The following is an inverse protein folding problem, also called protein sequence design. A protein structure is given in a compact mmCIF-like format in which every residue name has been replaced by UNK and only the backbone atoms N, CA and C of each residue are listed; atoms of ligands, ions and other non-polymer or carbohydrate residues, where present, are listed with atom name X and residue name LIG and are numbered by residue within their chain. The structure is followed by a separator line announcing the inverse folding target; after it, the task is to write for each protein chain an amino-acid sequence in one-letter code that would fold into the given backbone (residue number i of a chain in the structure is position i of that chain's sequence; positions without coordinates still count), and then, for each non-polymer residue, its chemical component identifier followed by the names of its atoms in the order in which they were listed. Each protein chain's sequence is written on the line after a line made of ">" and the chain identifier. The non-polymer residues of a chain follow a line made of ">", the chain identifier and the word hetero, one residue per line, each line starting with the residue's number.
data_IF_379407034007
#
_entry.id   IF_379407034007
#
_cell.length_a   1.000
_cell.length_b   1.000
_cell.length_c   1.000
_cell.angle_alpha   90.00
_cell.angle_beta   90.00
_cell.angle_gamma   90.00
#
_symmetry.space_group_name_H-M   'P 1'
#
loop_
_entity.id
_entity.type
_entity.pdbx_description
1 polymer ?
#
# COMPACT_ATOMS: atom_id res chain seq x y z
N UNK A 1 15.86 0.06 -14.90
CA UNK A 1 15.17 0.13 -15.27
C UNK A 1 14.78 1.71 -14.31
N UNK A 2 14.96 3.21 -14.66
CA UNK A 2 14.45 3.77 -13.65
C UNK A 2 13.22 4.44 -14.49
N UNK A 3 12.06 4.57 -13.81
CA UNK A 3 10.85 4.41 -14.15
C UNK A 3 10.04 4.34 -12.81
N UNK A 4 8.30 4.33 -13.38
CA UNK A 4 7.39 3.82 -12.44
C UNK A 4 6.99 2.29 -12.67
N UNK A 5 7.06 1.81 -11.42
CA UNK A 5 6.60 0.43 -11.09
C UNK A 5 5.87 -0.21 -12.32
N UNK A 6 5.01 0.12 -12.49
CA UNK A 6 3.74 0.02 -13.57
C UNK A 6 4.14 -0.45 -15.18
N UNK A 7 5.31 0.98 -15.26
CA UNK A 7 5.65 0.54 -16.96
C UNK A 7 6.63 -0.08 -16.75
N UNK A 8 7.57 -0.23 -16.01
CA UNK A 8 8.59 -1.84 -15.73
C UNK A 8 7.96 -2.88 -15.73
N UNK A 9 6.63 -2.72 -15.06
CA UNK A 9 5.74 -4.12 -15.53
C UNK A 9 5.66 -4.27 -16.62
N UNK A 10 5.07 -3.79 -17.37
CA UNK A 10 4.93 -3.60 -19.06
C UNK A 10 5.87 -4.00 -19.96
N UNK A 11 6.89 -3.37 -19.49
CA UNK A 11 8.09 -3.68 -20.37
C UNK A 11 8.65 -4.85 -20.13
N UNK A 12 8.95 -5.66 -18.93
CA UNK A 12 8.53 -7.06 -18.64
C UNK A 12 8.11 -8.12 -19.26
N UNK A 13 6.81 -7.52 -19.46
CA UNK A 13 5.82 -8.10 -19.65
C UNK A 13 6.20 -8.58 -21.25
N UNK A 14 6.36 -7.35 -22.21
CA UNK A 14 6.50 -7.31 -23.53
C UNK A 14 8.27 -8.76 -24.05
N UNK A 15 9.04 -8.05 -22.87
CA UNK A 15 10.22 -9.12 -23.05
C UNK A 15 9.83 -10.51 -23.03
N UNK A 16 8.99 -10.98 -22.04
CA UNK A 16 8.46 -12.23 -21.58
C UNK A 16 7.54 -12.61 -22.77
N UNK A 17 7.15 -12.29 -23.63
CA UNK A 17 6.37 -12.57 -24.86
C UNK A 17 7.26 -12.39 -26.17
N UNK A 18 8.91 -12.19 -26.07
CA UNK A 18 9.66 -12.60 -27.03
C UNK A 18 9.81 -11.08 -27.64
N UNK A 19 9.28 -10.22 -26.93
CA UNK A 19 10.02 -8.78 -27.92
C UNK A 19 10.97 -8.01 -28.24
N UNK A 20 11.17 -7.85 -29.22
CA UNK A 20 12.60 -6.70 -28.93
C UNK A 20 12.12 -5.47 -28.82
N UNK A 21 12.49 -4.56 -27.90
CA UNK A 21 11.86 -3.77 -27.26
C UNK A 21 13.00 -2.52 -28.22
N UNK A 22 14.20 -2.78 -28.68
CA UNK A 22 15.05 -1.81 -29.70
C UNK A 22 14.29 -1.89 -30.81
N UNK A 23 14.01 -3.14 -31.12
CA UNK A 23 13.48 -3.12 -32.85
C UNK A 23 12.00 -2.44 -33.04
N UNK A 24 11.04 -3.10 -31.48
CA UNK A 24 9.45 -2.78 -31.65
C UNK A 24 9.73 -0.77 -31.52
N UNK A 25 10.60 0.32 -30.66
CA UNK A 25 10.80 1.25 -31.00
C UNK A 25 11.41 1.93 -32.16
N UNK A 26 12.36 1.31 -33.04
CA UNK A 26 12.73 1.66 -34.25
C UNK A 26 11.55 1.76 -35.04
N UNK A 27 11.01 0.81 -35.05
CA UNK A 27 9.62 0.33 -36.51
C UNK A 27 8.39 1.17 -35.94
N UNK A 28 8.07 1.23 -34.86
CA UNK A 28 6.87 2.00 -34.36
C UNK A 28 7.33 3.67 -33.42
N UNK A 29 8.52 4.56 -33.86
CA UNK A 29 8.69 5.48 -33.39
C UNK A 29 7.54 6.23 -32.97
N UNK A 30 7.37 7.02 -31.71
CA UNK A 30 6.61 7.70 -30.71
C UNK A 30 7.09 9.10 -31.52
N UNK A 31 5.69 9.68 -31.88
CA UNK A 31 5.50 10.96 -32.45
C UNK A 31 5.20 11.78 -31.28
N UNK A 32 3.68 11.48 -30.40
CA UNK A 32 3.11 12.49 -29.84
C UNK A 32 3.25 11.54 -28.32
N UNK A 33 2.51 11.94 -27.38
CA UNK A 33 1.93 11.46 -25.68
C UNK A 33 1.14 12.45 -25.31
N UNK A 34 0.11 11.79 -24.38
CA UNK A 34 -0.58 12.08 -23.69
C UNK A 34 -0.13 11.63 -22.57
N UNK A 35 0.16 12.39 -21.34
CA UNK A 35 0.50 11.77 -20.20
C UNK A 35 -0.59 11.11 -19.35
N UNK A 36 -0.08 10.67 -18.24
CA UNK A 36 -1.45 9.78 -17.58
C UNK A 36 -1.50 11.28 -16.70
N UNK A 37 -2.86 11.31 -16.52
CA UNK A 37 -3.75 12.53 -15.51
C UNK A 37 -4.61 11.45 -14.39
N UNK A 38 -4.74 12.09 -13.51
CA UNK A 38 -5.66 11.01 -12.45
C UNK A 38 -7.23 11.39 -12.91
N UNK A 39 -7.54 12.44 -13.09
CA UNK A 39 -9.07 13.02 -13.37
C UNK A 39 -8.87 11.80 -14.48
N UNK A 40 -8.68 11.98 -15.89
CA UNK A 40 -8.85 11.13 -17.20
C UNK A 40 -8.40 9.45 -16.62
N UNK A 41 -7.83 8.82 -15.89
CA UNK A 41 -7.03 7.70 -15.65
C UNK A 41 -6.98 6.99 -16.72
N UNK A 42 -6.31 7.51 -17.87
CA UNK A 42 -5.28 6.82 -18.83
C UNK A 42 -4.28 7.74 -19.49
N UNK A 43 -3.82 6.92 -19.66
CA UNK A 43 -2.37 7.74 -20.90
C UNK A 43 -2.76 6.80 -22.76
N UNK A 44 -2.16 8.36 -23.76
CA UNK A 44 -1.97 7.66 -25.12
C UNK A 44 -1.09 7.97 -25.50
N UNK A 45 -0.24 7.30 -26.86
CA UNK A 45 0.44 7.77 -27.42
C UNK A 45 0.25 7.36 -28.61
N UNK A 46 1.04 8.36 -29.45
CA UNK A 46 0.67 8.12 -30.91
C UNK A 46 2.51 7.87 -31.74
N UNK A 47 2.07 6.33 -32.58
CA UNK A 47 3.41 6.17 -33.27
C UNK A 47 3.19 5.84 -34.82
N UNK A 48 4.31 5.97 -35.37
CA UNK A 48 4.14 5.79 -36.99
C UNK A 48 4.57 4.18 -37.12
N UNK A 49 4.07 4.15 -37.88
CA UNK A 49 3.84 2.62 -38.10
C UNK A 49 4.64 2.28 -39.69
N UNK A 50 4.47 2.86 -40.50
CA UNK A 50 5.83 3.03 -41.95
C UNK A 50 5.82 4.04 -42.60
N UNK A 51 5.93 4.65 -43.54
CA UNK A 51 6.01 5.62 -44.36
C UNK A 51 4.86 5.74 -44.93
N UNK A 52 3.95 6.57 -45.35
CA UNK A 52 2.59 7.20 -45.98
C UNK A 52 1.23 6.15 -45.50
N UNK A 53 1.82 5.28 -44.45
CA UNK A 53 0.51 4.33 -43.92
C UNK A 53 0.00 5.10 -42.79
N UNK A 54 -1.58 4.62 -42.46
CA UNK A 54 -2.32 4.94 -41.14
C UNK A 54 -1.02 5.07 -39.66
N UNK A 55 -1.22 5.97 -39.45
CA UNK A 55 -1.08 6.30 -37.93
C UNK A 55 -1.19 5.36 -36.64
N UNK A 56 -0.77 4.69 -35.45
CA UNK A 56 -1.19 4.03 -34.46
C UNK A 56 -1.50 5.16 -33.39
N UNK A 57 -2.55 4.98 -32.85
CA UNK A 57 -2.46 5.55 -31.08
C UNK A 57 -3.09 4.17 -30.28
N UNK A 58 -2.17 4.54 -29.49
CA UNK A 58 -2.10 3.34 -28.21
C UNK A 58 -2.54 3.87 -27.16
N UNK A 59 -3.46 3.20 -26.57
CA UNK A 59 -3.96 4.08 -25.22
C UNK A 59 -3.94 3.12 -23.69
N UNK A 60 -3.70 3.06 -22.86
CA UNK A 60 -3.70 2.10 -21.76
C UNK A 60 -4.59 3.09 -20.63
N UNK A 61 -5.34 2.32 -19.75
CA UNK A 61 -5.60 3.34 -18.46
C UNK A 61 -6.39 1.91 -17.40
N UNK A 62 -7.36 2.59 -16.63
CA UNK A 62 -8.26 1.40 -15.83
C UNK A 62 -9.14 1.39 -17.04
N UNK A 63 -9.75 0.09 -16.65
CA UNK A 63 -10.69 -0.73 -17.09
C UNK A 63 -11.99 0.16 -17.57
N UNK A 64 -12.93 0.76 -16.84
CA UNK A 64 -13.94 1.76 -17.02
C UNK A 64 -13.64 2.57 -17.97
N UNK A 65 -12.10 3.59 -17.71
CA UNK A 65 -11.92 4.91 -18.48
C UNK A 65 -11.49 4.11 -19.97
N UNK A 66 -10.67 3.24 -20.71
CA UNK A 66 -10.83 2.77 -21.58
C UNK A 66 -12.55 2.28 -22.55
N UNK A 67 -12.85 1.40 -21.35
CA UNK A 67 -14.08 0.61 -21.98
C UNK A 67 -15.06 1.11 -22.62
N UNK A 68 -15.02 2.55 -21.75
CA UNK A 68 -16.14 3.78 -22.23
C UNK A 68 -16.03 4.30 -23.46
N UNK A 69 -14.77 4.20 -24.04
CA UNK A 69 -14.41 4.30 -25.27
C UNK A 69 -14.47 3.77 -26.20
N UNK A 70 -14.43 2.53 -26.06
CA UNK A 70 -14.12 1.29 -26.93
C UNK A 70 -15.69 0.94 -27.69
N UNK A 71 -15.73 0.39 -29.22
CA UNK A 71 -16.88 0.14 -29.37
C UNK A 71 -16.93 -1.27 -30.40
N UNK A 72 -15.36 -1.44 -29.93
CA UNK A 72 -15.04 -2.93 -31.56
C UNK A 72 -13.78 -3.58 -30.37
N UNK A 73 -13.70 -5.27 -30.22
CA UNK A 73 -12.46 -5.52 -29.56
C UNK A 73 -12.12 -6.27 -31.19
N UNK A 74 -10.97 -7.14 -30.84
CA UNK A 74 -9.93 -7.99 -32.00
C UNK A 74 -10.77 -9.75 -31.27
N UNK A 75 -11.06 -10.30 -32.50
CA UNK A 75 -10.94 -11.45 -32.71
C UNK A 75 -10.09 -12.33 -33.00
N UNK A 76 -10.22 -13.68 -32.03
CA UNK A 76 -8.89 -14.60 -32.19
C UNK A 76 -7.76 -13.99 -33.84
N UNK A 77 -8.29 -14.21 -34.22
CA UNK A 77 -7.89 -13.52 -35.76
C UNK A 77 -7.44 -12.19 -36.09
N UNK A 78 -7.32 -11.13 -35.02
CA UNK A 78 -7.29 -10.16 -35.38
C UNK A 78 -7.63 -9.13 -35.83
N UNK A 79 -8.93 -9.34 -36.31
CA UNK A 79 -10.13 -8.67 -37.11
C UNK A 79 -11.02 -8.20 -35.56
N UNK A 80 -11.50 -6.39 -36.02
CA UNK A 80 -12.51 -6.14 -35.20
C UNK A 80 -13.71 -6.59 -35.29
N UNK A 81 -14.24 -6.82 -34.41
CA UNK A 81 -16.17 -6.99 -33.96
C UNK A 81 -16.33 -6.00 -32.71
N UNK A 82 -17.13 -6.27 -33.08
CA UNK A 82 -18.23 -5.48 -31.77
C UNK A 82 -17.98 -5.47 -30.44
N UNK A 83 -17.63 -4.79 -29.24
CA UNK A 83 -17.00 -5.42 -27.83
C UNK A 83 -18.21 -5.98 -27.52
N UNK A 84 -17.85 -6.86 -26.30
CA UNK A 84 -18.58 -7.84 -25.84
C UNK A 84 -17.86 -7.19 -24.27
N UNK A 85 -19.02 -5.73 -23.62
CA UNK A 85 -18.40 -5.45 -22.06
C UNK A 85 -18.49 -5.99 -21.12
N UNK A 86 -19.56 -6.88 -21.11
CA UNK A 86 -19.77 -8.30 -20.18
C UNK A 86 -19.02 -9.40 -19.79
N UNK A 87 -18.23 -9.75 -21.02
CA UNK A 87 -17.17 -10.51 -20.83
C UNK A 87 -15.86 -9.76 -20.58
N UNK A 88 -15.44 -9.20 -20.99
CA UNK A 88 -14.38 -8.08 -20.11
C UNK A 88 -14.40 -8.14 -19.19
N UNK A 89 -15.82 -7.29 -18.71
CA UNK A 89 -15.44 -6.78 -17.04
C UNK A 89 -15.68 -8.14 -16.28
N UNK A 90 -16.17 -9.33 -16.44
CA UNK A 90 -15.93 -10.52 -15.77
C UNK A 90 -14.37 -11.06 -15.79
N UNK A 91 -13.77 -10.80 -16.83
CA UNK A 91 -12.35 -11.21 -16.75
C UNK A 91 -11.51 -10.37 -15.89
N UNK A 92 -11.99 -8.98 -16.00
CA UNK A 92 -11.28 -8.28 -14.94
C UNK A 92 -11.80 -8.64 -13.57
N UNK A 93 -13.11 -8.47 -13.17
CA UNK A 93 -13.23 -9.26 -12.24
C UNK A 93 -12.33 -10.48 -11.25
N UNK A 94 -12.22 -11.48 -12.03
CA UNK A 94 -11.46 -12.75 -12.34
C UNK A 94 -9.96 -12.11 -11.53
N UNK A 95 -9.39 -11.76 -12.56
CA UNK A 95 -7.95 -10.63 -12.23
C UNK A 95 -7.87 -10.60 -10.89
N UNK A 96 -9.23 -8.93 -10.81
CA UNK A 96 -8.76 -8.27 -9.64
C UNK A 96 -9.39 -9.60 -8.38
N UNK A 97 -9.81 -10.43 -8.57
CA UNK A 97 -10.04 -11.49 -7.39
C UNK A 97 -8.68 -12.06 -6.75
N UNK A 98 -7.84 -12.24 -8.00
CA UNK A 98 -6.27 -12.85 -7.67
C UNK A 98 -5.18 -11.71 -7.37
N UNK A 99 -5.98 -10.70 -6.93
CA UNK A 99 -5.16 -9.67 -6.34
C UNK A 99 -4.33 -8.86 -7.51
N UNK A 100 -4.88 -8.96 -8.81
CA UNK A 100 -3.91 -8.09 -9.91
C UNK A 100 -4.73 -6.78 -10.08
N UNK A 101 -3.03 -5.94 -10.30
CA UNK A 101 -3.48 -4.70 -10.49
C UNK A 101 -4.08 -4.96 -12.19
N UNK A 102 -4.88 -4.25 -12.62
CA UNK A 102 -6.22 -4.65 -13.59
C UNK A 102 -5.41 -3.43 -14.48
N UNK A 103 -5.05 -3.34 -15.59
CA UNK A 103 -4.86 -2.06 -16.79
C UNK A 103 -6.00 -2.90 -18.05
N UNK A 104 -6.31 -2.23 -18.95
CA UNK A 104 -7.08 -2.27 -19.90
C UNK A 104 -5.95 -1.26 -21.21
N UNK A 105 -5.89 -2.01 -22.65
CA UNK A 105 -5.45 -1.53 -23.48
C UNK A 105 -6.12 -0.94 -24.84
N UNK A 106 -6.16 -0.10 -25.34
CA UNK A 106 -7.25 -0.17 -26.85
C UNK A 106 -6.22 0.38 -27.95
N UNK A 107 -6.99 0.56 -29.18
CA UNK A 107 -5.98 1.32 -29.97
C UNK A 107 -6.89 2.12 -30.94
N UNK A 108 -6.33 2.89 -31.57
CA UNK A 108 -7.22 3.54 -32.80
C UNK A 108 -6.33 4.30 -33.99
N UNK A 109 -6.63 4.11 -35.19
CA UNK A 109 -6.29 4.11 -36.13
C UNK A 109 -6.57 5.66 -37.21
N UNK A 110 -5.54 6.31 -37.21
CA UNK A 110 -5.43 7.81 -37.58
C UNK A 110 -5.01 7.81 -38.70
N UNK A 111 -5.31 9.46 -39.11
CA UNK A 111 -4.67 9.45 -40.48
C UNK A 111 -3.12 9.77 -40.78
N UNK A 112 -2.77 9.50 -42.29
CA UNK A 112 -1.04 9.65 -41.67
C UNK A 112 -0.45 10.88 -41.50
N UNK A 113 -1.13 12.23 -41.61
CA UNK A 113 -1.02 13.74 -41.12
C UNK A 113 -0.32 13.96 -40.30
N UNK A 114 -1.26 13.04 -39.44
CA UNK A 114 -1.81 13.39 -38.08
C UNK A 114 -0.11 13.34 -37.13
N UNK A 115 0.08 14.46 -36.78
CA UNK A 115 2.01 14.62 -35.84
C UNK A 115 1.08 14.33 -34.22
N UNK A 116 0.31 15.19 -33.78
CA UNK A 116 0.12 14.98 -32.60
C UNK A 116 -1.36 14.45 -31.84
N UNK A 117 -1.62 14.83 -30.65
CA UNK A 117 -3.06 13.65 -29.90
C UNK A 117 -3.32 14.51 -28.96
N UNK A 118 -4.67 14.87 -29.25
CA UNK A 118 -5.28 15.51 -28.11
C UNK A 118 -6.58 14.54 -27.15
N UNK A 119 -7.28 14.85 -26.15
CA UNK A 119 -8.18 13.72 -25.30
C UNK A 119 -9.29 13.79 -26.40
N UNK A 120 -9.62 14.80 -27.18
CA UNK A 120 -10.63 14.44 -28.41
C UNK A 120 -10.31 13.02 -29.21
N UNK A 121 -9.59 13.15 -29.96
CA UNK A 121 -8.47 11.75 -30.52
C UNK A 121 -9.04 10.35 -29.89
N UNK A 122 -9.20 10.56 -28.56
CA UNK A 122 -9.16 9.33 -27.94
C UNK A 122 -10.48 8.97 -27.33
N UNK A 123 -11.65 9.94 -27.55
CA UNK A 123 -12.82 9.87 -26.66
C UNK A 123 -13.48 8.55 -27.22
N UNK A 124 -13.50 8.38 -28.40
CA UNK A 124 -14.14 7.53 -29.25
C UNK A 124 -13.78 6.68 -30.11
N UNK A 125 -14.59 5.39 -30.57
CA UNK A 125 -14.06 4.61 -31.62
C UNK A 125 -12.99 3.86 -31.29
N UNK A 126 -12.37 3.43 -29.66
CA UNK A 126 -11.52 2.52 -29.76
C UNK A 126 -11.89 0.90 -30.26
N UNK A 127 -10.97 0.40 -30.35
CA UNK A 127 -10.52 -1.19 -30.28
C UNK A 127 -9.54 -1.34 -29.47
N UNK A 128 -10.83 -2.35 -28.51
CA UNK A 128 -10.41 -2.49 -27.32
C UNK A 128 -9.01 -4.00 -27.72
N UNK A 129 -7.80 -3.88 -27.02
CA UNK A 129 -6.70 -4.93 -27.60
C UNK A 129 -6.75 -6.19 -26.46
N UNK A 130 -6.79 -6.05 -25.27
CA UNK A 130 -6.71 -6.67 -24.03
C UNK A 130 -6.67 -6.28 -22.51
N UNK A 131 -6.64 -7.31 -21.49
CA UNK A 131 -6.37 -6.87 -20.14
C UNK A 131 -4.94 -6.85 -19.70
N UNK A 132 -4.18 -6.53 -19.16
CA UNK A 132 -3.13 -7.44 -18.19
C UNK A 132 -3.49 -7.03 -17.00
N UNK A 133 -3.12 -8.20 -16.61
CA UNK A 133 -2.70 -8.23 -14.67
C UNK A 133 -1.65 -8.00 -13.74
N UNK A 134 -1.10 -7.31 -13.46
CA UNK A 134 0.35 -7.49 -12.76
C UNK A 134 -0.04 -7.54 -10.76
N UNK A 135 1.04 -8.07 -10.67
CA UNK A 135 0.39 -8.13 -8.92
C UNK A 135 2.41 -8.02 -8.82
N UNK A 136 2.59 -7.26 -7.48
CA UNK A 136 3.54 -7.40 -6.78
C UNK A 136 3.61 -8.10 -5.81
N UNK A 137 3.83 -9.24 -5.18
CA UNK A 137 3.85 -9.81 -4.43
C UNK A 137 4.11 -9.34 -3.42
N UNK A 138 3.71 -9.68 -2.02
CA UNK A 138 4.13 -9.22 -0.47
C UNK A 138 5.35 -10.33 -0.32
N UNK A 139 5.85 -9.12 0.13
CA UNK A 139 7.75 -9.92 -0.01
C UNK A 139 7.58 -10.82 1.67
N UNK A 140 7.74 -11.81 1.53
CA UNK A 140 8.05 -13.28 2.24
C UNK A 140 8.35 -12.97 4.03
N UNK A 141 9.07 -12.09 4.06
CA UNK A 141 9.94 -11.33 5.59
C UNK A 141 8.80 -10.68 5.91
N UNK A 142 7.27 -10.08 5.46
CA UNK A 142 6.62 -9.21 5.80
C UNK A 142 5.71 -9.91 6.23
N UNK A 143 5.15 -11.08 5.36
CA UNK A 143 4.27 -12.34 5.84
C UNK A 143 4.57 -13.04 7.19
N UNK A 144 5.95 -12.97 7.57
CA UNK A 144 6.50 -13.45 8.89
C UNK A 144 6.17 -12.79 9.78
N UNK A 145 6.50 -11.43 9.78
CA UNK A 145 6.38 -10.36 10.81
C UNK A 145 4.92 -9.96 10.83
N UNK A 146 4.09 -10.01 9.75
CA UNK A 146 2.49 -10.23 10.13
C UNK A 146 1.84 -11.36 10.98
N UNK A 147 2.50 -12.45 10.73
CA UNK A 147 2.33 -13.57 11.52
C UNK A 147 2.79 -13.71 13.01
N UNK A 148 4.37 -13.17 13.23
CA UNK A 148 4.72 -13.23 14.23
C UNK A 148 3.99 -12.06 15.11
N UNK A 149 3.80 -11.07 14.60
CA UNK A 149 2.45 -9.84 15.43
C UNK A 149 1.72 -9.94 15.91
N UNK A 150 0.86 -11.28 15.09
CA UNK A 150 -0.35 -11.40 15.53
C UNK A 150 -0.24 -12.75 16.83
N UNK A 151 0.93 -13.57 16.49
CA UNK A 151 1.15 -14.19 17.76
C UNK A 151 1.43 -13.73 19.21
N UNK A 152 1.87 -12.52 19.03
CA UNK A 152 2.30 -11.51 20.09
C UNK A 152 1.26 -10.97 20.73
N UNK A 153 -0.24 -10.93 20.24
CA UNK A 153 -1.05 -9.80 20.30
C UNK A 153 -1.40 -8.82 19.75
N UNK A 154 -0.43 -8.50 18.56
CA UNK A 154 -0.60 -7.37 17.93
C UNK A 154 -1.95 -7.50 16.85
N UNK A 155 -2.68 -6.21 17.17
CA UNK A 155 -3.29 -6.41 15.20
C UNK A 155 -2.51 -5.73 14.16
N UNK A 156 -2.59 -6.24 12.68
CA UNK A 156 -1.62 -5.91 11.79
C UNK A 156 -3.05 -4.87 11.30
N UNK A 157 -3.24 -4.08 10.72
CA UNK A 157 -4.01 -3.15 9.94
C UNK A 157 -3.44 -2.70 8.62
N UNK A 158 -4.10 -3.00 7.56
CA UNK A 158 -4.03 -2.86 6.40
C UNK A 158 -4.25 -1.69 5.70
N UNK A 159 -4.05 -0.21 5.50
CA UNK A 159 -4.75 0.86 5.05
C UNK A 159 -4.30 1.19 3.39
N UNK A 160 -4.70 1.09 2.20
CA UNK A 160 -4.32 0.94 1.23
C UNK A 160 -5.20 2.40 0.30
N UNK A 161 -4.78 2.97 -0.88
CA UNK A 161 -5.81 3.55 -1.87
C UNK A 161 -5.77 2.61 -2.93
N UNK A 162 -5.35 1.48 -3.01
CA UNK A 162 -6.15 0.17 -3.59
C UNK A 162 -7.96 -0.10 -3.95
N UNK A 163 -8.04 -0.37 -4.97
CA UNK A 163 -9.40 -1.19 -4.84
C UNK A 163 -9.46 -2.58 -3.70
N UNK A 164 -11.25 -2.27 -3.04
CA UNK A 164 -10.94 -3.47 -2.32
C UNK A 164 -11.00 -4.81 -2.65
N UNK A 165 -11.14 -5.40 -3.77
CA UNK A 165 -10.90 -6.64 -4.04
C UNK A 165 -9.21 -6.74 -3.98
N UNK A 166 -8.60 -5.98 -4.67
CA UNK A 166 -7.12 -5.97 -4.29
C UNK A 166 -6.73 -6.20 -3.43
N UNK A 167 -6.78 -5.23 -2.51
CA UNK A 167 -6.57 -4.93 -0.96
C UNK A 167 -6.54 -6.56 -0.42
N UNK A 168 -8.25 -7.08 -0.23
CA UNK A 168 -8.58 -8.48 0.32
C UNK A 168 -7.90 -9.69 -0.49
N UNK A 169 -7.34 -9.37 -1.41
CA UNK A 169 -6.50 -10.66 -1.96
C UNK A 169 -4.97 -10.24 -1.58
N UNK A 170 -4.60 -9.21 -1.11
CA UNK A 170 -3.09 -8.80 -0.66
C UNK A 170 -3.27 -9.36 0.62
N UNK A 171 -4.26 -9.20 1.47
CA UNK A 171 -4.44 -9.07 2.89
C UNK A 171 -4.75 -10.75 3.10
N UNK A 172 -5.12 -11.31 2.17
CA UNK A 172 -5.35 -13.03 2.29
C UNK A 172 -3.95 -13.29 2.42
N UNK A 173 -2.93 -12.96 1.37
CA UNK A 173 -1.54 -13.45 0.81
C UNK A 173 -0.77 -13.48 2.09
N UNK A 174 -1.05 -11.71 2.85
CA UNK A 174 0.15 -11.76 3.80
C UNK A 174 -0.66 -12.29 5.16
N UNK A 175 -1.57 -12.88 5.35
CA UNK A 175 -2.44 -14.02 6.66
C UNK A 175 -3.22 -12.94 7.71
N UNK A 176 -3.51 -11.54 6.84
CA UNK A 176 -4.16 -10.65 7.77
C UNK A 176 -5.77 -11.26 7.96
N UNK A 177 -5.86 -12.21 9.13
CA UNK A 177 -7.69 -12.38 8.96
C UNK A 177 -8.24 -11.85 10.30
N UNK A 178 -9.28 -11.41 9.38
CA UNK A 178 -10.38 -11.29 10.74
C UNK A 178 -10.09 -11.56 11.80
N UNK A 179 -11.00 -11.35 13.19
CA UNK A 179 -11.35 -11.89 13.98
C UNK A 179 -11.64 -13.45 14.54
N UNK A 180 -10.43 -14.48 15.10
CA UNK A 180 -10.66 -15.64 14.51
C UNK A 180 -10.45 -16.28 13.68
N UNK A 181 -9.33 -16.02 12.48
CA UNK A 181 -9.46 -16.47 11.50
C UNK A 181 -10.43 -16.49 10.19
N UNK A 182 -11.48 -15.33 10.67
CA UNK A 182 -12.37 -15.37 9.41
C UNK A 182 -12.03 -14.91 8.02
N UNK A 183 -12.38 -14.69 6.95
CA UNK A 183 -12.18 -13.89 6.12
C UNK A 183 -12.41 -12.20 6.57
N UNK A 184 -11.24 -11.66 6.50
CA UNK A 184 -10.39 -10.06 6.80
C UNK A 184 -11.94 -9.17 6.67
N UNK A 185 -12.17 -8.21 6.89
CA UNK A 185 -13.36 -7.55 7.28
C UNK A 185 -12.66 -6.46 6.24
N UNK A 186 -13.02 -5.86 4.97
CA UNK A 186 -12.91 -4.95 4.35
C UNK A 186 -13.65 -3.79 4.31
N UNK A 187 -13.30 -2.65 4.90
CA UNK A 187 -14.14 -1.26 4.85
C UNK A 187 -13.78 -0.31 3.78
N UNK A 188 -14.43 0.15 3.01
CA UNK A 188 -14.04 1.54 1.50
C UNK A 188 -14.01 2.71 2.16
N UNK A 189 -13.17 3.37 1.75
CA UNK A 189 -13.16 5.32 2.57
C UNK A 189 -14.62 5.56 2.07
N UNK A 190 -15.75 5.18 1.22
CA UNK A 190 -16.80 5.44 0.84
C UNK A 190 -17.96 5.37 2.30
N UNK A 191 -17.19 4.08 2.71
CA UNK A 191 -18.16 3.47 3.67
C UNK A 191 -17.90 4.26 5.01
N UNK A 192 -16.46 4.16 5.20
CA UNK A 192 -16.12 5.26 6.49
C UNK A 192 -16.57 6.37 6.32
N UNK A 193 -16.83 7.08 4.96
CA UNK A 193 -17.11 8.52 5.48
C UNK A 193 -18.86 8.61 5.55
N UNK A 194 -19.52 7.47 5.60
CA UNK A 194 -20.92 7.06 6.14
C UNK A 194 -20.95 7.22 7.54
N UNK A 195 -19.70 6.32 8.52
CA UNK A 195 -19.81 6.65 9.49
C UNK A 195 -19.77 7.38 10.63
N UNK A 196 -20.42 7.67 11.86
CA UNK A 196 -20.18 8.52 12.67
C UNK A 196 -18.93 8.01 13.42
N UNK A 197 -18.20 9.36 14.41
CA UNK A 197 -17.28 8.94 14.78
C UNK A 197 -17.63 7.48 16.05
N UNK A 198 -18.59 8.03 16.74
CA UNK A 198 -18.96 6.55 17.64
C UNK A 198 -18.85 5.01 16.90
N UNK A 199 -19.72 5.07 15.56
CA UNK A 199 -19.41 3.77 14.85
C UNK A 199 -17.98 3.42 14.11
N UNK A 200 -17.34 4.00 13.87
CA UNK A 200 -15.78 3.93 13.62
C UNK A 200 -15.27 3.80 14.33
N UNK A 201 -15.24 3.98 15.62
CA UNK A 201 -14.40 3.26 16.76
C UNK A 201 -14.76 1.94 16.51
N UNK A 202 -16.00 1.12 16.91
CA UNK A 202 -16.41 -0.33 16.56
C UNK A 202 -16.02 -0.69 15.11
N UNK A 203 -15.92 -0.36 14.25
CA UNK A 203 -15.41 -0.88 12.93
C UNK A 203 -14.24 -0.93 12.85
N UNK A 204 -13.50 0.31 13.24
CA UNK A 204 -11.50 0.31 13.30
C UNK A 204 -11.56 -0.72 13.80
N UNK A 205 -11.68 -1.33 14.98
CA UNK A 205 -11.36 -2.20 15.89
C UNK A 205 -11.88 -3.68 15.48
N UNK A 206 -12.34 -4.13 14.46
CA UNK A 206 -12.88 -5.54 13.64
C UNK A 206 -12.39 -5.43 12.52
N UNK A 207 -12.19 -4.18 11.78
CA UNK A 207 -12.11 -4.43 10.35
C UNK A 207 -10.04 -4.67 10.21
N UNK A 208 -9.88 -5.43 9.50
CA UNK A 208 -8.63 -5.88 9.04
C UNK A 208 -8.20 -4.89 8.10
N UNK A 209 -8.63 -4.25 6.92
CA UNK A 209 -8.29 -4.01 5.47
C UNK A 209 -9.37 -2.43 5.33
N UNK A 210 -8.36 -1.45 5.08
CA UNK A 210 -9.03 -0.48 5.08
C UNK A 210 -8.55 0.16 3.06
N UNK A 211 -9.92 0.15 2.31
CA UNK A 211 -9.25 0.28 0.97
C UNK A 211 -10.08 1.84 0.47
N UNK A 212 -9.05 2.50 -0.18
CA UNK A 212 -9.32 3.37 -1.38
C UNK A 212 -9.79 4.84 -0.14
N UNK A 213 -9.26 4.79 0.50
CA UNK A 213 -8.98 5.67 2.03
C UNK A 213 -8.32 7.15 1.96
N UNK A 214 -8.80 7.95 1.96
CA UNK A 214 -8.43 9.13 2.00
C UNK A 214 -7.24 10.16 3.49
N UNK A 215 -5.92 10.95 3.16
CA UNK A 215 -5.25 10.91 4.31
C UNK A 215 -6.23 11.60 5.24
N UNK A 216 -7.16 11.89 5.52
CA UNK A 216 -8.55 12.25 6.30
C UNK A 216 -8.49 11.63 7.24
N UNK A 217 -8.91 10.33 6.30
CA UNK A 217 -10.01 8.92 6.90
C UNK A 217 -8.52 8.40 7.63
N UNK A 218 -7.22 8.41 7.53
CA UNK A 218 -6.19 7.31 7.94
C UNK A 218 -6.13 7.86 9.71
N UNK A 219 -6.37 9.54 9.11
CA UNK A 219 -6.04 10.15 10.75
C UNK A 219 -7.14 10.00 12.00
N UNK A 220 -8.65 10.19 10.99
CA UNK A 220 -9.79 9.35 11.82
C UNK A 220 -9.48 7.82 12.08
N UNK A 221 -9.18 6.89 11.68
CA UNK A 221 -8.33 6.02 11.83
C UNK A 221 -7.34 5.23 13.39
N UNK A 222 -6.65 6.26 12.76
CA UNK A 222 -5.94 6.26 14.47
C UNK A 222 -6.24 6.94 15.13
N UNK A 223 -6.97 7.93 15.30
CA UNK A 223 -8.21 8.27 16.52
C UNK A 223 -8.96 7.28 17.70
N UNK A 224 -9.63 6.98 16.09
CA UNK A 224 -10.41 5.54 16.72
C UNK A 224 -9.58 4.37 17.39
N UNK A 225 -8.93 4.21 17.10
CA UNK A 225 -8.14 3.00 17.69
C UNK A 225 -7.50 3.25 19.08
N UNK A 226 -7.12 5.23 19.24
CA UNK A 226 -6.59 5.30 20.49
C UNK A 226 -7.87 5.57 21.49
N UNK A 227 -8.97 5.94 21.57
CA UNK A 227 -9.99 6.05 21.81
C UNK A 227 -10.36 4.57 22.31
N UNK A 228 -10.37 3.15 21.18
CA UNK A 228 -10.62 2.44 22.23
C UNK A 228 -9.16 1.76 23.19
N UNK A 229 -8.25 2.58 23.48
CA UNK A 229 -6.96 2.72 24.49
C UNK A 229 -6.23 1.88 23.71
N UNK A 230 -6.36 1.50 22.55
CA UNK A 230 -5.32 0.64 21.68
C UNK A 230 -3.55 1.49 21.63
N UNK A 231 -2.72 1.20 21.77
CA UNK A 231 -1.42 1.65 21.83
C UNK A 231 -1.10 1.92 20.01
N UNK A 232 -0.87 2.30 19.33
CA UNK A 232 -1.27 2.53 17.85
C UNK A 232 0.12 2.83 17.41
N UNK A 233 0.82 1.88 16.47
CA UNK A 233 2.38 2.23 15.38
C UNK A 233 1.76 1.91 13.87
N UNK A 234 1.80 3.83 13.46
CA UNK A 234 1.29 3.62 12.42
C UNK A 234 2.94 3.98 11.24
N UNK A 235 2.30 3.23 10.00
CA UNK A 235 3.69 3.11 8.84
C UNK A 235 2.93 3.85 7.58
N UNK A 236 3.77 4.60 7.19
CA UNK A 236 3.80 5.27 5.98
C UNK A 236 5.06 5.87 5.04
N UNK A 237 4.79 6.25 4.07
CA UNK A 237 6.21 6.69 2.92
C UNK A 237 5.49 7.90 2.13
N UNK A 238 4.45 8.64 2.75
CA UNK A 238 3.69 9.44 1.53
C UNK A 238 3.53 10.78 2.57
N UNK A 239 3.68 12.21 2.07
CA UNK A 239 3.25 13.61 2.35
C UNK A 239 2.00 12.92 2.67
N UNK A 240 0.91 12.53 2.56
CA UNK A 240 -0.16 11.99 2.83
C UNK A 240 -0.43 10.80 4.04
N UNK A 241 0.43 10.31 4.40
CA UNK A 241 0.50 9.61 5.78
C UNK A 241 0.99 10.67 7.22
N UNK A 242 1.75 11.94 6.73
CA UNK A 242 2.36 12.48 8.03
C UNK A 242 1.27 12.74 9.13
N UNK A 243 0.22 13.36 9.07
CA UNK A 243 -0.77 13.66 9.90
C UNK A 243 -0.83 12.63 10.40
N UNK A 244 -1.26 11.25 10.42
CA UNK A 244 -1.77 10.39 10.83
C UNK A 244 -0.77 9.54 11.49
N UNK A 245 0.65 9.59 10.94
CA UNK A 245 2.07 9.69 11.54
C UNK A 245 2.41 10.11 13.03
N UNK A 246 1.92 11.31 12.75
CA UNK A 246 2.26 12.30 14.19
C UNK A 246 1.40 11.99 14.62
N UNK A 247 0.35 11.45 14.81
CA UNK A 247 -1.18 11.23 15.13
C UNK A 247 -0.80 9.89 16.60
N UNK A 248 -0.25 9.12 15.96
CA UNK A 248 -0.27 7.41 16.35
C UNK A 248 0.39 7.73 17.74
N UNK A 249 0.58 6.75 18.55
CA UNK A 249 1.92 6.53 19.45
C UNK A 249 3.41 6.77 19.01
N UNK A 250 3.24 6.34 17.92
CA UNK A 250 4.66 5.69 17.29
C UNK A 250 4.37 5.27 16.01
N UNK A 251 4.66 6.76 15.44
CA UNK A 251 4.99 6.70 14.05
C UNK A 251 6.31 6.15 13.32
N UNK A 252 6.28 6.12 12.14
CA UNK A 252 7.29 5.19 11.67
C UNK A 252 7.31 5.64 10.03
N UNK A 253 7.93 6.29 9.47
CA UNK A 253 8.40 6.60 8.18
C UNK A 253 9.40 5.76 7.49
N UNK A 254 8.94 5.39 6.33
CA UNK A 254 10.18 4.30 5.41
C UNK A 254 11.67 5.76 5.04
N UNK A 255 12.92 4.96 5.12
CA UNK A 255 13.85 6.03 5.10
C UNK A 255 14.53 6.14 3.76
N UNK A 256 13.97 4.71 2.66
CA UNK A 256 14.19 4.92 1.56
C UNK A 256 13.62 5.64 0.30
N UNK A 257 12.31 4.90 0.34
CA UNK A 257 11.23 5.90 -0.11
C UNK A 257 10.05 6.68 0.29
N UNK A 258 10.32 6.64 1.42
CA UNK A 258 9.72 8.14 2.28
C UNK A 258 10.10 9.33 2.24
N UNK A 259 9.14 10.09 1.67
CA UNK A 259 8.85 11.60 1.77
C UNK A 259 9.72 12.04 2.79
N UNK A 260 10.28 13.32 2.64
CA UNK A 260 10.95 13.95 3.68
C UNK A 260 10.12 14.41 4.80
N UNK A 261 8.84 15.13 4.42
CA UNK A 261 7.40 15.48 5.55
C UNK A 261 6.90 14.16 5.91
N UNK A 262 6.94 12.98 5.55
CA UNK A 262 6.29 11.36 6.20
C UNK A 262 7.62 11.28 7.17
N UNK A 263 9.05 11.26 7.43
CA UNK A 263 10.43 10.84 8.13
C UNK A 263 10.45 12.21 9.14
N UNK A 264 9.98 13.74 9.08
CA UNK A 264 9.91 14.96 9.62
C UNK A 264 8.35 14.59 10.85
N UNK A 265 7.47 14.14 10.05
CA UNK A 265 6.48 13.36 11.09
C UNK A 265 6.37 12.25 11.92
N UNK A 266 7.44 11.22 11.79
CA UNK A 266 7.38 9.82 12.22
C UNK A 266 8.40 10.47 13.64
N UNK A 267 7.77 9.29 14.69
CA UNK A 267 9.44 9.12 15.53
C UNK A 267 10.47 8.17 15.11
N UNK A 268 9.77 7.67 14.24
CA UNK A 268 11.12 6.43 13.61
C UNK A 268 11.18 6.42 12.01
N UNK A 269 12.43 5.90 11.67
CA UNK A 269 12.57 5.85 10.26
C UNK A 269 13.33 4.77 10.16
N UNK A 270 12.48 4.07 9.13
CA UNK A 270 12.95 2.49 8.88
C UNK A 270 13.86 2.53 7.68
N UNK A 271 15.42 2.28 7.76
CA UNK A 271 16.94 2.47 7.07
C UNK A 271 16.69 1.95 6.13
N UNK A 272 15.51 0.58 5.81
CA UNK A 272 16.04 -0.86 5.02
C UNK A 272 13.97 -1.10 4.50
N UNK A 273 13.37 -0.01 4.84
CA UNK A 273 11.78 -0.26 3.96
C UNK A 273 11.85 -1.47 4.19
N UNK A 274 11.83 -2.33 5.30
CA UNK A 274 11.21 -3.42 5.73
C UNK A 274 10.02 -3.45 7.07
N UNK A 275 9.34 -3.96 7.08
CA UNK A 275 8.22 -4.06 7.58
C UNK A 275 8.46 -5.38 8.79
N UNK A 276 9.35 -5.99 8.31
CA UNK A 276 10.04 -7.21 9.73
C UNK A 276 10.96 -6.87 10.98
N UNK A 277 11.44 -5.25 10.25
CA UNK A 277 12.43 -4.67 11.73
C UNK A 277 11.44 -3.80 11.90
N UNK A 278 9.97 -3.18 11.80
CA UNK A 278 9.48 -2.95 13.31
C UNK A 278 8.96 -3.92 13.89
N UNK A 279 9.04 -5.62 13.40
CA UNK A 279 8.15 -6.49 14.47
C UNK A 279 9.61 -6.84 15.00
N UNK A 280 11.13 -7.00 14.81
CA UNK A 280 11.91 -7.01 15.55
C UNK A 280 12.44 -6.10 16.43
N UNK A 281 12.24 -4.71 16.18
CA UNK A 281 12.13 -3.40 17.18
C UNK A 281 10.57 -3.78 18.42
N UNK A 282 9.53 -4.28 18.41
CA UNK A 282 9.15 -4.71 19.05
C UNK A 282 9.36 -6.17 19.74
N UNK A 283 9.72 -6.58 19.37
CA UNK A 283 10.67 -7.82 19.81
C UNK A 283 11.69 -7.13 21.15
N UNK A 284 12.70 -6.92 21.04
CA UNK A 284 13.74 -5.70 21.44
C UNK A 284 12.90 -5.37 22.91
N UNK A 285 11.92 -4.82 22.32
CA UNK A 285 11.72 -3.34 23.26
C UNK A 285 10.62 -4.09 24.34
N UNK A 286 10.05 -5.52 23.86
CA UNK A 286 9.28 -6.33 25.27
C UNK A 286 10.31 -6.81 25.86
N UNK A 287 11.55 -7.07 25.09
CA UNK A 287 13.12 -7.37 26.29
C UNK A 287 12.84 -6.73 27.11
N UNK A 288 14.12 -5.36 26.84
CA UNK A 288 13.72 -3.92 27.39
C UNK A 288 13.39 -3.66 28.69
N UNK A 289 12.13 -3.92 28.41
CA UNK A 289 10.85 -3.48 29.38
C UNK A 289 10.80 -4.58 30.60
N UNK A 290 10.94 -6.32 30.31
CA UNK A 290 11.05 -6.93 30.89
C UNK A 290 12.21 -6.72 31.84
N UNK A 291 13.32 -6.86 31.34
CA UNK A 291 14.62 -5.96 32.15
C UNK A 291 14.19 -5.49 32.90
N UNK A 292 13.91 -4.23 32.74
CA UNK A 292 13.82 -2.83 33.01
C UNK A 292 12.85 -3.43 34.22
N UNK A 293 12.11 -4.08 34.21
CA UNK A 293 11.03 -4.15 35.18
C UNK A 293 11.32 -5.14 36.36
N UNK A 294 12.44 -6.15 35.76
CA UNK A 294 12.85 -7.12 37.17
C UNK A 294 14.20 -6.53 37.74
N UNK A 295 14.61 -5.26 36.61
CA UNK A 295 15.77 -4.46 37.90
C UNK A 295 15.35 -3.65 38.58
N UNK A 296 13.78 -3.30 38.64
CA UNK A 296 13.11 -2.19 39.57
C UNK A 296 12.52 -3.03 40.84
N UNK A 297 12.12 -3.99 40.32
CA UNK A 297 11.38 -5.31 41.29
C UNK A 297 12.49 -5.85 42.19
N UNK A 298 13.88 -5.39 41.61
CA UNK A 298 14.71 -6.17 42.35
C UNK A 298 15.46 -4.80 43.19
N UNK A 299 15.88 -3.79 42.72
CA UNK A 299 16.59 -2.89 43.05
C UNK A 299 15.56 -1.73 44.85
N UNK A 300 14.24 -1.66 43.91
CA UNK A 300 13.49 -1.24 45.34
C UNK A 300 13.32 -1.93 46.50
N UNK A 301 13.28 -2.92 46.64
CA UNK A 301 12.68 -4.00 47.98
C UNK A 301 14.55 -4.05 48.82
N UNK A 302 15.41 -3.77 47.83
CA UNK A 302 16.74 -3.63 48.43
C UNK A 302 17.47 -2.25 48.82
N UNK A 303 16.69 -1.44 48.22
CA UNK A 303 17.51 -0.14 48.62
C UNK A 303 16.14 0.49 50.04
N UNK A 304 14.99 -0.05 49.82
CA UNK A 304 14.05 0.08 51.08
C UNK A 304 14.27 -1.00 52.27
N UNK A 305 15.06 -1.81 51.82
CA UNK A 305 15.69 -2.70 53.11
C UNK A 305 16.55 -2.08 53.41
N UNK A 306 17.59 -1.44 52.73
CA UNK A 306 18.78 -0.68 53.28
C UNK A 306 18.64 0.19 54.17
N UNK A 307 17.27 1.35 53.62
CA UNK A 307 16.52 2.57 54.59
C UNK A 307 16.17 2.12 55.72
N UNK A 308 15.36 0.77 55.84
CA UNK A 308 14.76 0.20 56.93
C UNK A 308 15.88 -0.20 57.72
N UNK A 309 16.96 -0.54 58.04
CA UNK A 309 18.51 -0.61 58.44
C UNK A 309 18.47 0.20 58.94
N UNK A 310 18.77 1.15 58.35
CA UNK A 310 19.24 2.56 58.97
C UNK A 310 18.62 3.18 59.69
N UNK A 311 17.52 3.22 59.22
CA UNK A 311 16.13 3.92 60.29
C UNK A 311 16.21 3.17 61.58
N UNK A 312 15.92 1.65 61.98
CA UNK A 312 16.18 1.02 62.86
C UNK A 312 17.63 1.30 63.90
N UNK A 313 18.67 1.14 63.02
CA UNK A 313 19.89 1.11 63.72
C UNK A 313 20.04 2.76 64.47
N UNK A 314 18.74 3.76 64.13
CA UNK A 314 19.27 5.36 64.53
C UNK A 314 17.60 5.51 65.77
N UNK A 315 17.29 4.64 65.77
CA UNK A 315 16.05 4.25 66.70
C UNK A 315 16.72 3.75 67.70
N UNK A 316 17.11 2.49 67.32
CA UNK A 316 18.08 1.82 68.62
C UNK A 316 19.30 2.46 69.05
N UNK A 317 19.70 3.22 68.16
CA UNK A 317 21.23 3.65 68.61
C UNK A 317 22.51 2.75 68.86
N UNK A 318 21.88 1.93 68.17
CA UNK A 318 23.49 1.05 67.16
C UNK A 318 23.83 1.75 66.42
N UNK A 319 25.55 1.44 66.03
CA UNK A 319 26.56 1.95 65.02
C UNK A 319 25.64 1.51 63.80
N UNK A 320 25.45 2.15 62.44
CA UNK A 320 25.57 2.16 61.21
C UNK A 320 25.76 0.98 60.68
N UNK A 321 25.24 0.28 60.25
CA UNK A 321 25.63 -1.11 59.79
C UNK A 321 26.04 -1.26 58.31
N UNK A 322 25.82 0.42 57.52
CA UNK A 322 26.15 0.65 56.08
C UNK A 322 26.68 1.99 56.69
N UNK A 323 27.63 2.22 55.67
CA UNK A 323 28.34 3.72 55.79
C UNK A 323 28.04 4.40 53.83
N UNK A 324 27.36 5.63 54.27
CA UNK A 324 27.09 6.60 53.31
C UNK A 324 27.63 5.93 51.90
N UNK A 325 28.77 5.46 52.04
CA UNK A 325 29.64 5.04 51.01
C UNK A 325 30.04 3.94 50.05
N UNK A 326 29.47 2.76 50.67
CA UNK A 326 28.55 1.49 50.53
C UNK A 326 27.55 1.22 49.08
#
# INVERSE_FOLDING_TARGET
>A
MEGDPTESALVVSALKAGLNLEEEQRLKRRLDVIPFESQHQYMASLHDTAPNSSKMVYIKGSTDAILDQCTLELDPSGRPIPINLDNIRQLETVLAKQGLRVLAFARKEVPPQQTSIGHEDVTSELVFLGLQGMIDPPRPEAIKAVHACQTAGIQVKMITGDHALTAMAIAKQIGLNGTSGSTPIVLTGRQLAELTDAELVNAADRTAVFARVSPEQKLRLVEALQERRHVVAMTGDGVNDAPALKQSDIGVAMGITGTDVSKEAADMVLTDDNFATIEAAVEEGRGVFDNLTKIIAWTLPTNLGEGLVILLAILTGIALPILPVQ
#
